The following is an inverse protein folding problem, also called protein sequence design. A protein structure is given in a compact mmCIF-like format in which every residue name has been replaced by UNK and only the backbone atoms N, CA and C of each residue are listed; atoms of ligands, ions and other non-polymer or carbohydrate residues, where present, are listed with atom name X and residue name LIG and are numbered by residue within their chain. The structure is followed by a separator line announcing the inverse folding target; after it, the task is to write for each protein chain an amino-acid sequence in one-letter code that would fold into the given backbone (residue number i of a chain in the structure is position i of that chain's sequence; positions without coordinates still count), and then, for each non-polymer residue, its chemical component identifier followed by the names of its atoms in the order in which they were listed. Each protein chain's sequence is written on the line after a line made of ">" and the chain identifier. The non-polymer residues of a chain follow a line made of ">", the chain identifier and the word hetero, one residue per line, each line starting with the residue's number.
data_IF_172859758487
#
_entry.id   IF_172859758487
#
_cell.length_a   1.000
_cell.length_b   1.000
_cell.length_c   1.000
_cell.angle_alpha   90.00
_cell.angle_beta   90.00
_cell.angle_gamma   90.00
#
_symmetry.space_group_name_H-M   'P 1'
#
loop_
_entity.id
_entity.type
_entity.pdbx_description
1 polymer ?
#
# COMPACT_ATOMS: atom_id res chain seq x y z
N UNK A 1 31.35 34.80 33.81
CA UNK A 1 30.98 35.79 32.91
C UNK A 1 30.10 35.75 31.57
N UNK A 2 29.09 36.20 30.88
CA UNK A 2 28.04 35.61 29.89
C UNK A 2 28.07 34.03 29.65
N UNK A 3 26.82 33.69 29.85
CA UNK A 3 25.19 34.70 28.78
C UNK A 3 25.03 34.22 27.52
N UNK A 4 24.56 33.43 26.72
CA UNK A 4 24.28 33.58 25.28
C UNK A 4 23.41 32.21 25.62
N UNK A 5 22.21 31.55 25.30
CA UNK A 5 20.91 32.16 24.60
C UNK A 5 21.14 31.95 23.49
N UNK A 6 19.85 30.94 22.92
CA UNK A 6 18.37 30.76 23.09
C UNK A 6 18.55 29.16 23.14
N UNK A 7 17.63 28.27 22.30
CA UNK A 7 15.73 28.51 22.36
C UNK A 7 15.18 27.56 22.37
N UNK A 8 13.90 27.41 22.77
CA UNK A 8 12.76 26.11 22.48
C UNK A 8 12.81 25.66 20.98
N UNK A 9 11.65 24.81 20.91
CA UNK A 9 10.59 25.12 20.71
C UNK A 9 9.63 24.61 21.49
N UNK A 10 8.49 24.50 21.83
CA UNK A 10 7.14 24.01 22.46
C UNK A 10 6.62 23.55 21.49
N UNK A 11 6.89 22.18 20.87
CA UNK A 11 6.07 21.11 19.62
C UNK A 11 4.97 21.00 20.58
N UNK A 12 3.76 21.42 20.27
CA UNK A 12 2.09 21.48 21.15
C UNK A 12 1.94 20.05 20.57
N UNK A 13 1.82 19.11 21.41
CA UNK A 13 1.72 17.35 21.25
C UNK A 13 0.06 17.45 20.62
N UNK A 14 -0.31 17.07 19.58
CA UNK A 14 -1.86 17.15 19.80
C UNK A 14 -2.24 15.64 20.05
N UNK A 15 -3.53 15.46 20.19
CA UNK A 15 -4.22 14.39 19.72
C UNK A 15 -4.88 13.54 18.25
N UNK A 16 -4.70 12.45 17.91
CA UNK A 16 -5.09 12.60 16.52
C UNK A 16 -6.48 13.11 16.20
N UNK A 17 -7.46 13.00 16.87
CA UNK A 17 -8.98 13.42 16.57
C UNK A 17 -8.82 14.89 16.39
N UNK A 18 -7.71 15.64 17.05
CA UNK A 18 -7.45 16.99 16.78
C UNK A 18 -6.57 17.47 15.67
N UNK A 19 -6.09 16.83 15.25
CA UNK A 19 -5.54 16.45 13.70
C UNK A 19 -6.07 16.59 13.14
N UNK A 20 -6.89 15.48 12.84
CA UNK A 20 -7.79 15.29 11.67
C UNK A 20 -8.62 16.52 11.63
N UNK A 21 -9.43 16.84 12.41
CA UNK A 21 -10.40 18.40 12.95
C UNK A 21 -9.60 19.20 12.66
N UNK A 22 -8.37 19.73 12.60
CA UNK A 22 -7.66 20.98 12.55
C UNK A 22 -7.39 20.79 10.69
N UNK A 23 -7.29 19.76 10.11
CA UNK A 23 -7.18 19.53 8.87
C UNK A 23 -8.35 19.33 7.72
N UNK A 24 -9.53 18.98 8.64
CA UNK A 24 -11.18 19.09 7.96
C UNK A 24 -11.45 20.42 7.63
N UNK A 25 -10.65 21.06 9.14
CA UNK A 25 -11.57 22.78 8.80
C UNK A 25 -10.22 23.43 7.96
N UNK A 26 -9.69 22.76 7.09
CA UNK A 26 -8.59 23.72 6.48
C UNK A 26 -7.06 24.18 7.21
N UNK A 27 -7.24 24.18 8.43
CA UNK A 27 -5.77 24.52 8.94
C UNK A 27 -4.52 24.12 8.94
N UNK A 28 -3.61 24.86 9.24
CA UNK A 28 -2.31 24.49 9.04
C UNK A 28 -1.85 23.47 10.25
N UNK A 29 -1.82 22.04 9.62
CA UNK A 29 -1.40 20.84 10.46
C UNK A 29 0.17 20.74 9.78
N UNK A 30 1.08 21.82 9.30
CA UNK A 30 2.65 21.21 9.22
C UNK A 30 3.48 21.64 10.44
N UNK A 31 3.00 22.67 11.28
CA UNK A 31 3.62 22.85 12.59
C UNK A 31 3.62 21.82 13.23
N UNK A 32 2.48 20.63 13.39
CA UNK A 32 2.82 19.31 14.03
C UNK A 32 3.10 17.85 13.02
N UNK A 33 3.72 18.34 12.39
CA UNK A 33 4.20 17.20 11.56
C UNK A 33 5.89 16.86 11.55
N UNK A 34 6.39 15.87 12.06
CA UNK A 34 7.99 15.74 11.69
C UNK A 34 8.32 15.59 10.76
N UNK A 35 8.98 16.85 10.01
CA UNK A 35 9.80 17.09 8.39
C UNK A 35 10.93 16.87 8.50
N UNK A 36 11.43 16.79 9.57
CA UNK A 36 12.99 16.33 9.49
C UNK A 36 13.49 14.72 9.61
N UNK A 37 12.64 14.24 10.45
CA UNK A 37 12.21 13.04 10.82
C UNK A 37 11.27 12.38 9.99
N UNK A 38 10.61 12.22 8.26
CA UNK A 38 9.61 11.62 8.16
C UNK A 38 9.56 10.36 7.80
N UNK A 39 8.95 9.74 8.79
CA UNK A 39 8.80 8.14 8.55
C UNK A 39 7.86 7.82 7.25
N UNK A 40 9.09 7.61 6.48
CA UNK A 40 8.24 7.09 4.64
C UNK A 40 8.25 5.73 4.94
N UNK A 41 7.44 4.91 5.42
CA UNK A 41 7.14 3.71 5.61
C UNK A 41 6.80 3.35 3.84
N UNK A 42 7.67 3.24 3.75
CA UNK A 42 8.19 2.48 2.13
C UNK A 42 7.72 0.80 2.34
N UNK A 43 6.35 0.19 2.61
CA UNK A 43 5.97 -0.49 2.16
C UNK A 43 6.84 -1.82 1.03
N UNK A 44 7.26 -2.28 0.28
CA UNK A 44 7.85 -2.49 -0.97
C UNK A 44 6.96 -3.82 -0.95
N UNK A 45 5.98 -3.84 -1.88
CA UNK A 45 4.80 -4.94 -2.23
C UNK A 45 5.86 -6.41 -1.76
N UNK A 46 5.28 -7.07 -0.35
CA UNK A 46 6.34 -8.55 -0.48
C UNK A 46 5.84 -9.31 -1.34
N UNK A 47 6.84 -9.36 -2.33
CA UNK A 47 6.17 -10.43 -2.81
C UNK A 47 6.54 -11.72 -2.58
N UNK A 48 5.58 -12.36 -1.99
CA UNK A 48 5.91 -14.03 -2.07
C UNK A 48 5.73 -15.15 -2.87
N UNK A 49 6.63 -15.74 -2.92
CA UNK A 49 6.76 -16.63 -4.33
C UNK A 49 6.11 -18.15 -3.56
N UNK A 50 5.06 -18.88 -4.47
CA UNK A 50 4.08 -19.16 -3.58
C UNK A 50 4.76 -21.02 -4.93
N UNK A 51 5.05 -21.99 -4.94
CA UNK A 51 4.95 -23.54 -5.70
C UNK A 51 3.90 -23.89 -5.50
N UNK A 52 2.87 -24.34 -6.87
CA UNK A 52 2.20 -25.13 -7.15
C UNK A 52 2.01 -26.10 -8.08
N UNK A 53 1.73 -27.42 -7.57
CA UNK A 53 1.74 -28.43 -8.97
C UNK A 53 0.33 -28.29 -9.49
N UNK A 54 -0.15 -28.46 -11.05
CA UNK A 54 -0.72 -28.62 -11.40
C UNK A 54 -0.77 -29.83 -12.73
N UNK A 55 -1.99 -30.18 -12.81
CA UNK A 55 -2.11 -31.05 -14.40
C UNK A 55 -1.72 -29.95 -15.50
N UNK A 56 -0.97 -31.56 -16.36
CA UNK A 56 -0.61 -31.14 -17.66
C UNK A 56 -1.35 -30.37 -18.70
N UNK A 57 -2.54 -30.48 -18.53
CA UNK A 57 -3.72 -29.33 -19.68
C UNK A 57 -3.91 -28.21 -19.22
N UNK A 58 -3.43 -28.08 -17.86
CA UNK A 58 -3.96 -26.62 -17.41
C UNK A 58 -2.38 -25.52 -17.76
N UNK A 59 -1.12 -26.57 -17.30
CA UNK A 59 0.05 -25.73 -18.24
C UNK A 59 0.08 -25.80 -19.33
N UNK A 60 -0.61 -26.66 -20.21
CA UNK A 60 -0.31 -26.42 -21.80
C UNK A 60 -1.70 -24.99 -22.27
N UNK A 61 -3.21 -24.84 -21.53
CA UNK A 61 -3.73 -24.13 -21.45
C UNK A 61 -3.49 -22.88 -21.25
N UNK A 62 -2.33 -22.37 -20.50
CA UNK A 62 -1.97 -21.10 -20.08
C UNK A 62 -0.75 -21.12 -20.70
N UNK A 63 0.08 -21.87 -21.72
CA UNK A 63 1.07 -21.81 -22.35
C UNK A 63 0.46 -20.97 -23.85
N UNK A 64 -0.68 -21.89 -24.33
CA UNK A 64 -1.22 -21.03 -25.44
C UNK A 64 -2.17 -19.60 -25.08
N UNK A 65 -2.59 -19.46 -23.92
CA UNK A 65 -2.79 -18.58 -23.80
C UNK A 65 -1.30 -17.08 -23.71
N UNK A 66 -0.69 -17.66 -23.17
CA UNK A 66 0.81 -16.69 -22.79
C UNK A 66 1.19 -16.56 -23.88
N UNK A 67 1.30 -17.53 -25.12
CA UNK A 67 2.09 -17.44 -26.37
C UNK A 67 1.17 -16.49 -27.54
N UNK A 68 -0.40 -16.00 -27.42
CA UNK A 68 -1.52 -15.39 -27.71
C UNK A 68 -1.07 -13.95 -27.34
N UNK A 69 -1.24 -13.85 -25.74
CA UNK A 69 -1.00 -12.60 -25.01
C UNK A 69 0.59 -12.08 -25.51
N UNK A 70 1.22 -12.88 -25.81
CA UNK A 70 2.53 -12.41 -25.60
C UNK A 70 3.16 -12.09 -24.41
N UNK A 71 3.25 -12.72 -23.22
CA UNK A 71 3.31 -12.39 -22.20
C UNK A 71 4.07 -13.71 -21.87
N UNK A 72 4.64 -13.82 -20.13
CA UNK A 72 5.37 -15.26 -19.46
C UNK A 72 3.78 -15.48 -19.33
N UNK A 73 4.40 -17.11 -18.63
CA UNK A 73 2.95 -17.40 -17.88
C UNK A 73 2.08 -17.36 -16.80
N UNK A 74 3.14 -16.89 -15.96
CA UNK A 74 3.58 -16.28 -14.54
C UNK A 74 2.59 -14.90 -14.71
N UNK A 75 2.67 -14.47 -15.54
CA UNK A 75 1.58 -12.92 -16.10
C UNK A 75 0.28 -13.12 -16.11
N UNK A 76 0.33 -14.31 -16.97
CA UNK A 76 -1.02 -14.82 -17.00
C UNK A 76 -1.83 -15.71 -15.89
N UNK A 77 -1.34 -16.29 -15.21
CA UNK A 77 -1.52 -16.95 -13.52
C UNK A 77 -1.79 -15.81 -12.56
N UNK A 78 -1.08 -14.87 -13.07
CA UNK A 78 -1.21 -13.96 -11.57
C UNK A 78 -2.38 -12.73 -12.03
N UNK A 79 -2.49 -12.51 -13.10
CA UNK A 79 -3.99 -11.52 -13.93
C UNK A 79 -5.07 -12.40 -13.12
N UNK A 80 -5.52 -13.63 -13.89
CA UNK A 80 -6.15 -14.20 -13.74
C UNK A 80 -6.98 -14.52 -12.60
N UNK A 81 -5.91 -14.88 -11.47
CA UNK A 81 -5.74 -15.11 -10.25
C UNK A 81 -6.14 -13.74 -9.58
N UNK A 82 -5.59 -12.76 -9.67
CA UNK A 82 -6.04 -11.47 -9.02
C UNK A 82 -7.26 -10.03 -9.38
N UNK A 83 -8.13 -11.22 -10.88
CA UNK A 83 -9.11 -10.94 -11.30
C UNK A 83 -10.32 -12.09 -10.53
N UNK A 84 -9.89 -12.92 -10.03
CA UNK A 84 -10.77 -13.69 -9.48
C UNK A 84 -10.95 -13.53 -8.32
N UNK A 85 -10.14 -13.03 -7.35
CA UNK A 85 -9.63 -12.34 -6.13
C UNK A 85 -10.59 -10.96 -5.78
N UNK A 86 -10.44 -9.81 -7.04
CA UNK A 86 -11.18 -8.89 -6.95
C UNK A 86 -12.52 -9.19 -7.36
N UNK A 87 -13.26 -10.19 -8.19
CA UNK A 87 -14.21 -10.46 -8.18
C UNK A 87 -14.69 -11.12 -7.02
N UNK A 88 -14.42 -11.85 -6.18
CA UNK A 88 -15.02 -12.16 -5.15
C UNK A 88 -14.89 -11.20 -4.23
N UNK A 89 -13.92 -10.53 -3.77
CA UNK A 89 -14.31 -9.72 -2.72
C UNK A 89 -15.76 -8.44 -3.19
N UNK A 90 -15.38 -8.06 -4.62
CA UNK A 90 -16.74 -6.96 -4.78
C UNK A 90 -18.03 -7.58 -4.60
N UNK A 91 -18.04 -8.96 -4.59
CA UNK A 91 -19.28 -10.21 -4.53
C UNK A 91 -19.45 -10.36 -2.58
N UNK A 92 -18.96 -10.28 -1.90
CA UNK A 92 -18.72 -10.30 -0.62
C UNK A 92 -19.16 -8.73 -0.15
N UNK A 93 -18.49 -7.67 -0.72
CA UNK A 93 -18.77 -6.20 -0.20
C UNK A 93 -20.11 -5.26 -0.73
N UNK A 94 -20.80 -6.63 -1.43
CA UNK A 94 -22.19 -6.68 -1.38
C UNK A 94 -22.83 -7.21 -0.79
N UNK A 95 -22.67 -8.09 -0.11
CA UNK A 95 -23.60 -9.10 0.87
C UNK A 95 -23.45 -8.80 2.43
N UNK A 96 -22.88 -7.63 2.61
CA UNK A 96 -22.72 -7.42 4.05
C UNK A 96 -23.04 -5.73 4.15
#
# INVERSE_FOLDING_TARGET
>A
MSSTSKSEPDTSTITGEQFDRIFDEGGDVLQYADLEHPIVEHHPPMEKRVTLTMPAWMVDGLDAEARELAISRNAVVNTWIAERLRSEWRRTAKEA
#
